data_IF_970249910814
#
_entry.id   IF_970249910814
#
_cell.length_a   1.000
_cell.length_b   1.000
_cell.length_c   1.000
_cell.angle_alpha   90.00
_cell.angle_beta   90.00
_cell.angle_gamma   90.00
#
_symmetry.space_group_name_H-M   'P 1'
#
loop_
_entity.id
_entity.type
_entity.pdbx_description
1 polymer ?
#
# COMPACT_ATOMS: atom_id res chain seq x y z
N UNK A 1 18.84 9.92 16.07
CA UNK A 1 18.55 10.92 15.57
C UNK A 1 17.55 11.63 15.22
N UNK A 2 17.33 13.32 15.32
CA UNK A 2 15.97 13.71 15.24
C UNK A 2 16.08 14.45 13.59
N UNK A 3 16.38 13.49 12.06
CA UNK A 3 16.23 13.25 11.33
C UNK A 3 15.95 12.60 10.31
N UNK A 4 15.28 12.29 9.27
CA UNK A 4 14.99 11.47 8.66
C UNK A 4 15.74 11.45 7.25
N UNK A 5 16.53 10.68 6.85
CA UNK A 5 17.55 10.75 6.14
C UNK A 5 16.59 10.77 4.76
N UNK A 6 17.27 11.21 3.49
CA UNK A 6 16.51 11.33 2.13
C UNK A 6 17.21 12.10 1.20
N UNK A 7 16.08 12.41 0.18
CA UNK A 7 16.91 13.47 -1.20
C UNK A 7 15.46 14.05 -1.41
N UNK A 8 15.29 15.24 -1.75
CA UNK A 8 14.16 16.11 -2.45
C UNK A 8 15.15 16.68 -3.30
N UNK A 9 14.03 16.27 -4.60
CA UNK A 9 14.27 17.21 -5.96
C UNK A 9 13.25 17.96 -6.03
N UNK A 10 13.14 19.12 -6.40
CA UNK A 10 12.66 20.48 -6.71
C UNK A 10 12.76 20.20 -8.19
N UNK A 11 11.77 20.44 -9.38
CA UNK A 11 11.35 20.29 -10.66
C UNK A 11 10.18 20.62 -11.02
N UNK A 12 9.82 21.11 -12.33
CA UNK A 12 8.94 21.84 -13.01
C UNK A 12 8.07 20.89 -13.79
N UNK A 13 7.30 20.92 -13.62
CA UNK A 13 6.35 19.91 -14.50
C UNK A 13 6.47 20.38 -15.88
N UNK A 14 6.76 19.63 -16.88
CA UNK A 14 7.12 19.98 -18.58
C UNK A 14 4.94 19.99 -19.12
N UNK A 15 4.71 19.48 -18.48
CA UNK A 15 3.13 19.46 -18.68
C UNK A 15 2.37 20.48 -18.68
N UNK A 16 2.29 21.53 -17.44
CA UNK A 16 1.88 21.79 -16.26
C UNK A 16 2.41 23.47 -16.11
N UNK A 17 3.86 23.57 -16.22
CA UNK A 17 4.47 24.59 -15.87
C UNK A 17 4.46 24.80 -14.04
N UNK A 18 4.03 23.94 -13.26
CA UNK A 18 4.30 23.81 -11.72
C UNK A 18 5.16 23.07 -11.63
N UNK A 19 5.62 24.01 -10.19
CA UNK A 19 6.72 23.71 -9.29
C UNK A 19 6.18 22.05 -8.53
N UNK A 20 7.45 21.23 -8.19
CA UNK A 20 6.99 19.70 -7.73
C UNK A 20 8.02 19.58 -7.34
N UNK A 21 7.96 18.37 -6.60
CA UNK A 21 8.97 18.04 -5.47
C UNK A 21 8.90 16.07 -5.41
N UNK A 22 10.11 15.43 -5.53
CA UNK A 22 10.06 14.41 -5.48
C UNK A 22 10.80 14.46 -4.16
N UNK A 23 10.26 13.20 -3.25
CA UNK A 23 11.21 13.36 -2.09
C UNK A 23 11.35 11.46 -1.66
N UNK A 24 12.64 11.18 -1.64
CA UNK A 24 13.24 9.78 -1.55
C UNK A 24 13.56 10.04 -0.03
N UNK A 25 13.02 9.20 0.96
CA UNK A 25 13.01 8.77 2.37
C UNK A 25 13.91 7.33 2.31
N UNK A 26 15.01 7.58 2.69
CA UNK A 26 15.38 6.15 3.51
C UNK A 26 15.16 5.92 4.56
N UNK A 27 14.30 5.11 4.82
CA UNK A 27 13.44 4.79 6.37
C UNK A 27 13.14 3.36 6.20
N UNK A 28 13.17 2.38 7.51
CA UNK A 28 12.51 0.88 7.71
C UNK A 28 11.35 1.51 8.14
N UNK A 29 10.52 1.06 6.78
CA UNK A 29 8.75 0.89 7.37
C UNK A 29 8.32 0.32 8.41
N UNK A 30 8.10 0.59 9.48
CA UNK A 30 7.73 0.14 11.08
C UNK A 30 6.93 0.74 11.42
N UNK A 31 6.42 0.73 12.66
CA UNK A 31 5.28 1.67 13.57
C UNK A 31 6.19 2.86 14.06
N UNK A 32 7.74 3.06 14.17
CA UNK A 32 8.26 3.94 14.76
C UNK A 32 8.57 5.13 13.51
N UNK A 33 8.25 4.73 12.34
CA UNK A 33 7.94 5.75 11.05
C UNK A 33 6.89 6.43 11.65
N UNK A 34 5.61 5.90 11.52
CA UNK A 34 4.81 6.52 11.61
C UNK A 34 4.15 7.00 12.95
N UNK A 35 5.09 6.51 13.97
CA UNK A 35 4.19 7.66 15.56
C UNK A 35 4.69 9.39 14.99
N UNK A 36 3.95 9.57 16.04
CA UNK A 36 3.23 10.96 16.50
C UNK A 36 4.35 11.79 16.85
N UNK A 37 5.57 11.43 17.50
CA UNK A 37 6.89 11.89 17.92
C UNK A 37 7.89 12.01 17.57
N UNK A 38 8.13 10.74 16.33
CA UNK A 38 9.14 10.44 15.11
C UNK A 38 9.05 11.68 14.10
N UNK A 39 10.37 12.42 13.76
CA UNK A 39 10.37 12.75 12.57
C UNK A 39 10.00 12.34 11.46
N UNK A 40 9.71 11.42 11.20
CA UNK A 40 9.17 10.49 9.99
C UNK A 40 7.64 10.79 10.29
N UNK A 41 7.20 10.68 11.18
CA UNK A 41 5.76 10.70 11.53
C UNK A 41 5.09 12.51 11.20
N UNK A 42 6.12 12.61 11.47
CA UNK A 42 5.53 14.77 11.62
C UNK A 42 6.06 14.65 10.13
N UNK A 43 6.72 14.38 9.65
CA UNK A 43 6.53 14.38 8.17
C UNK A 43 5.46 14.24 7.38
N UNK A 44 5.60 12.63 7.42
CA UNK A 44 4.10 12.29 7.27
C UNK A 44 2.93 13.13 7.51
N UNK A 45 2.66 12.92 8.65
CA UNK A 45 1.02 14.27 8.80
C UNK A 45 1.34 15.14 8.21
N UNK A 46 2.71 16.31 7.81
CA UNK A 46 2.40 17.41 7.11
C UNK A 46 1.69 17.20 5.86
N UNK A 47 1.91 16.50 5.45
CA UNK A 47 2.05 15.89 3.84
C UNK A 47 -0.04 15.69 3.48
N UNK A 48 -0.78 15.90 5.01
CA UNK A 48 -2.39 15.52 5.22
C UNK A 48 -2.57 14.25 4.73
N UNK A 49 -3.52 13.64 3.71
CA UNK A 49 -4.02 12.84 3.31
C UNK A 49 -3.26 12.24 2.20
N UNK A 50 -2.89 11.00 2.13
CA UNK A 50 -2.01 10.11 1.11
C UNK A 50 -2.54 9.53 0.36
N UNK A 51 -2.14 9.72 -1.14
CA UNK A 51 -2.24 8.50 -2.30
C UNK A 51 -0.98 7.19 -2.15
N UNK A 52 -1.37 5.86 -1.37
CA UNK A 52 -0.50 5.07 -1.07
C UNK A 52 -0.56 4.31 -2.10
N UNK A 53 1.02 4.16 -2.80
CA UNK A 53 0.97 2.59 -3.69
C UNK A 53 2.48 1.90 -2.79
N UNK A 54 1.53 0.29 -2.97
CA UNK A 54 2.59 -0.54 -1.90
C UNK A 54 2.97 -1.68 -3.29
N UNK A 55 4.04 -2.27 -3.62
CA UNK A 55 4.83 -2.88 -4.50
C UNK A 55 5.44 -3.87 -4.30
N UNK A 56 4.87 -5.48 -3.66
CA UNK A 56 6.17 -6.78 -3.13
C UNK A 56 6.59 -6.11 -2.07
N UNK A 57 5.80 -5.87 -1.15
CA UNK A 57 6.14 -5.03 0.26
C UNK A 57 6.32 -6.23 1.75
N UNK A 58 7.00 -7.53 0.87
CA UNK A 58 7.49 -8.77 1.66
C UNK A 58 6.35 -8.97 2.79
N UNK A 59 5.16 -8.28 2.77
CA UNK A 59 3.98 -9.21 3.44
C UNK A 59 4.14 -8.41 4.52
N UNK A 60 4.97 -7.28 5.02
CA UNK A 60 5.21 -6.70 6.17
C UNK A 60 4.44 -6.35 7.36
N UNK A 61 3.12 -5.56 6.86
CA UNK A 61 2.15 -5.56 7.38
C UNK A 61 1.46 -6.79 7.62
N UNK A 62 1.36 -7.64 7.58
CA UNK A 62 1.02 -9.18 8.06
C UNK A 62 1.55 -9.54 8.91
N UNK A 63 2.37 -8.97 9.91
CA UNK A 63 3.03 -9.35 11.37
C UNK A 63 2.26 -8.40 12.16
N UNK A 64 2.21 -8.65 13.59
CA UNK A 64 1.45 -8.09 14.26
C UNK A 64 2.26 -6.76 14.95
N UNK A 65 3.50 -6.80 14.86
CA UNK A 65 4.41 -5.62 15.05
C UNK A 65 4.66 -4.64 14.52
N UNK A 66 4.14 -4.75 12.95
CA UNK A 66 3.72 -3.52 11.77
C UNK A 66 2.14 -3.26 12.10
N UNK A 67 0.75 -3.53 12.61
CA UNK A 67 -0.34 -3.05 12.97
C UNK A 67 -0.32 -2.11 12.96
N UNK A 68 0.33 -1.20 13.88
CA UNK A 68 -0.10 0.54 13.72
C UNK A 68 0.05 0.97 12.61
N UNK A 69 1.60 0.84 12.26
CA UNK A 69 1.53 1.12 10.71
C UNK A 69 0.88 1.08 9.57
N UNK A 70 -0.06 -0.13 10.07
CA UNK A 70 -0.87 -0.83 9.07
C UNK A 70 -2.17 0.13 8.99
N UNK A 71 -2.25 0.23 10.58
CA UNK A 71 -3.80 1.11 10.72
C UNK A 71 -3.21 2.83 10.78
N UNK A 72 -2.39 3.49 10.73
CA UNK A 72 -2.04 4.56 9.76
C UNK A 72 -2.24 4.85 8.84
N UNK A 73 -1.50 4.39 7.97
CA UNK A 73 -2.10 4.42 6.38
C UNK A 73 -3.52 3.99 6.25
N UNK A 74 -4.48 2.73 6.61
CA UNK A 74 -5.70 3.08 6.44
C UNK A 74 -6.74 3.99 7.34
N UNK A 75 -5.86 5.10 7.41
CA UNK A 75 -6.52 6.28 8.54
C UNK A 75 -6.45 6.96 7.49
N UNK A 76 -5.42 7.42 7.15
CA UNK A 76 -4.51 8.49 6.25
C UNK A 76 -4.35 8.66 4.84
N UNK A 77 -5.06 7.49 4.46
CA UNK A 77 -4.96 7.47 3.08
C UNK A 77 -6.16 7.95 2.32
N UNK A 78 -6.93 8.34 0.89
CA UNK A 78 -7.78 8.63 0.53
C UNK A 78 -7.23 7.22 -0.85
N UNK A 79 -6.06 6.86 -1.37
CA UNK A 79 -6.32 5.69 -1.97
C UNK A 79 -5.02 4.87 -1.75
N UNK A 80 -5.33 3.72 -1.79
CA UNK A 80 -4.38 2.78 -1.58
C UNK A 80 -4.36 1.59 -2.44
N UNK A 81 -3.47 1.83 -3.53
CA UNK A 81 -2.76 0.45 -4.65
C UNK A 81 -1.72 -0.13 -4.28
N UNK A 82 -2.44 -1.51 -3.68
CA UNK A 82 -1.35 -2.74 -3.82
C UNK A 82 -1.55 -3.97 -4.19
N UNK A 83 -0.58 -5.07 -4.10
CA UNK A 83 -0.85 -6.25 -4.42
C UNK A 83 -1.14 -6.65 -3.17
N UNK A 84 -1.03 -8.47 -3.21
CA UNK A 84 -1.86 -9.22 -2.08
C UNK A 84 -0.62 -9.01 -0.49
N UNK A 85 1.08 -8.71 -0.79
CA UNK A 85 1.81 -8.41 -0.13
C UNK A 85 1.64 -7.41 0.96
N UNK A 86 1.25 -6.39 0.48
CA UNK A 86 0.62 -4.62 1.36
C UNK A 86 -0.06 -5.32 2.44
N UNK A 87 -1.21 -4.33 3.15
CA UNK A 87 -2.15 -4.61 4.02
C UNK A 87 -3.10 -5.76 4.14
N UNK A 88 -3.02 -6.27 4.61
CA UNK A 88 -4.04 -7.89 4.83
C UNK A 88 -5.47 -7.05 4.31
N UNK A 89 -6.48 -7.70 3.15
CA UNK A 89 -7.12 -7.30 2.72
C UNK A 89 -8.77 -7.47 3.96
N UNK A 90 -8.10 -8.34 4.98
CA UNK A 90 -9.42 -8.00 6.01
C UNK A 90 -9.43 -6.84 6.61
N UNK A 91 -8.44 -6.00 6.29
CA UNK A 91 -8.11 -4.88 7.31
C UNK A 91 -8.88 -3.72 6.66
N UNK A 92 -9.68 -3.89 5.66
CA UNK A 92 -10.25 -2.51 4.64
C UNK A 92 -11.34 -3.17 5.29
N UNK A 93 -11.84 -2.06 6.13
CA UNK A 93 -13.07 -2.44 6.45
C UNK A 93 -14.38 -1.76 5.36
N UNK A 94 -15.69 -2.48 5.03
CA UNK A 94 -16.23 -2.28 3.90
C UNK A 94 -17.42 -1.21 3.64
N UNK A 95 -17.45 -0.77 5.16
CA UNK A 95 -18.10 0.55 5.36
C UNK A 95 -17.37 1.68 4.72
N UNK A 96 -16.06 1.66 5.27
CA UNK A 96 -15.30 2.52 4.94
C UNK A 96 -14.20 2.85 3.40
N UNK A 97 -14.28 1.76 2.93
CA UNK A 97 -13.33 1.26 1.28
C UNK A 97 -14.45 0.71 0.35
N UNK A 98 -14.42 1.37 -0.88
CA UNK A 98 -14.48 0.78 -1.71
C UNK A 98 -12.85 -0.12 -2.34
N UNK A 99 -13.70 -1.04 -3.03
CA UNK A 99 -12.28 -1.69 -3.52
C UNK A 99 -12.66 -2.22 -4.96
N UNK A 100 -11.23 -2.39 -6.09
CA UNK A 100 -11.51 -3.10 -6.94
C UNK A 100 -10.69 -4.01 -7.09
N UNK A 101 -10.90 -4.99 -7.76
CA UNK A 101 -9.67 -5.99 -8.03
C UNK A 101 -9.76 -6.42 -9.51
N UNK A 102 -8.05 -6.42 -9.79
CA UNK A 102 -7.50 -6.55 -11.27
C UNK A 102 -6.36 -8.01 -10.79
N UNK A 103 -6.82 -8.52 -11.89
CA UNK A 103 -6.13 -9.51 -12.38
C UNK A 103 -6.55 -10.94 -11.67
N UNK A 104 -5.42 -11.81 -10.99
CA UNK A 104 -5.88 -13.09 -10.27
C UNK A 104 -4.87 -12.95 -8.97
N UNK A 105 -5.44 -13.69 -7.85
CA UNK A 105 -4.92 -14.38 -6.64
C UNK A 105 -4.91 -15.60 -6.05
N UNK A 106 -4.28 -16.36 -5.74
CA UNK A 106 -4.34 -17.56 -4.94
C UNK A 106 -4.36 -17.89 -4.16
N UNK A 107 -2.74 -17.60 -3.94
CA UNK A 107 -1.82 -17.89 -2.72
C UNK A 107 -0.86 -16.54 -2.80
N UNK A 108 -0.28 -16.70 -1.15
CA UNK A 108 1.04 -15.23 -1.49
C UNK A 108 1.95 -16.27 -2.07
N UNK A 109 3.03 -15.55 -2.49
CA UNK A 109 4.52 -15.63 -2.70
C UNK A 109 4.78 -16.77 -1.56
N UNK A 110 5.30 -18.02 -1.89
CA UNK A 110 5.80 -19.26 -1.32
C UNK A 110 7.10 -18.68 -0.67
N UNK A 111 7.05 -19.32 0.92
CA UNK A 111 8.34 -19.13 1.61
C UNK A 111 7.89 -18.05 2.48
N UNK A 112 6.76 -17.17 2.17
CA UNK A 112 7.01 -15.73 3.42
C UNK A 112 5.98 -15.82 4.76
N UNK A 113 6.12 -17.03 5.01
CA UNK A 113 5.69 -17.73 5.88
C UNK A 113 4.23 -17.21 6.57
N UNK A 114 3.41 -16.66 5.34
CA UNK A 114 2.07 -15.91 5.70
C UNK A 114 0.83 -17.25 4.95
N UNK A 115 -0.12 -16.87 5.22
CA UNK A 115 -1.30 -17.96 4.46
C UNK A 115 -2.40 -17.33 3.63
N UNK A 116 -2.73 -18.12 3.07
CA UNK A 116 -3.33 -17.48 1.91
C UNK A 116 -5.20 -16.62 2.79
N UNK A 117 -5.04 -15.35 2.32
CA UNK A 117 -6.44 -14.29 2.40
C UNK A 117 -7.06 -15.20 2.51
N UNK A 118 -8.24 -15.95 3.11
CA UNK A 118 -9.74 -16.46 2.47
C UNK A 118 -10.85 -15.24 1.76
N UNK A 119 -10.89 -14.38 2.54
CA UNK A 119 -12.06 -12.83 2.25
C UNK A 119 -11.15 -12.33 0.85
N UNK A 120 -9.95 -12.06 0.73
CA UNK A 120 -9.54 -12.06 -0.47
C UNK A 120 -9.66 -13.10 -1.87
N UNK A 121 -9.72 -14.13 -1.94
CA UNK A 121 -9.58 -15.76 -2.68
C UNK A 121 -11.27 -15.36 -3.00
N UNK A 122 -11.95 -15.04 -1.66
CA UNK A 122 -13.64 -15.26 -2.10
C UNK A 122 -13.83 -13.53 -3.20
N UNK A 123 -13.45 -12.86 -2.58
CA UNK A 123 -13.47 -11.40 -3.18
C UNK A 123 -13.13 -11.34 -4.97
N UNK A 124 -11.85 -12.29 -5.42
CA UNK A 124 -11.75 -12.28 -6.82
C UNK A 124 -12.17 -13.60 -7.53
N UNK A 125 -12.93 -14.26 -6.66
CA UNK A 125 -14.16 -15.33 -7.49
C UNK A 125 -15.24 -14.53 -7.38
N UNK A 126 -15.58 -13.35 -7.15
CA UNK A 126 -16.69 -12.49 -7.50
C UNK A 126 -16.51 -11.82 -8.71
N UNK A 127 -15.07 -11.80 -9.28
CA UNK A 127 -14.80 -10.62 -10.17
C UNK A 127 -13.71 -9.67 -9.96
N UNK A 128 -12.94 -10.20 -11.05
CA UNK A 128 -11.77 -9.05 -11.28
C UNK A 128 -11.66 -8.58 -12.31
N UNK A 129 -10.95 -7.31 -12.36
CA UNK A 129 -11.01 -6.50 -14.18
C UNK A 129 -9.50 -7.40 -14.84
N UNK A 130 -9.27 -7.68 -15.59
CA UNK A 130 -7.83 -7.60 -16.89
C UNK A 130 -6.89 -6.73 -16.46
N UNK A 131 -5.59 -7.17 -16.32
CA UNK A 131 -4.41 -6.01 -15.91
C UNK A 131 -3.26 -6.44 -17.16
N UNK A 132 -3.31 -5.26 -18.23
CA UNK A 132 -1.95 -5.56 -18.55
C UNK A 132 -0.72 -5.34 -19.11
N UNK A 133 -0.22 -5.39 -17.63
CA UNK A 133 1.07 -5.26 -16.95
C UNK A 133 1.67 -6.22 -15.99
N UNK A 134 2.51 -6.43 -15.71
CA UNK A 134 2.78 -7.09 -13.88
C UNK A 134 2.56 -5.90 -13.35
N UNK A 135 2.30 -6.48 -12.00
CA UNK A 135 2.04 -5.80 -10.84
C UNK A 135 2.29 -7.26 -9.39
N UNK A 136 3.34 -6.57 -8.69
CA UNK A 136 3.48 -7.20 -7.15
C UNK A 136 5.01 -8.25 -7.96
N UNK A 137 4.69 -9.48 -6.82
CA UNK A 137 5.67 -10.80 -6.91
C UNK A 137 4.83 -11.51 -8.21
N UNK A 138 4.10 -11.41 -9.08
CA UNK A 138 3.24 -11.85 -10.14
C UNK A 138 3.74 -13.26 -10.25
N UNK A 139 4.88 -13.34 -11.61
CA UNK A 139 5.21 -14.17 -12.14
C UNK A 139 6.29 -15.45 -11.22
N UNK A 140 6.15 -14.67 -9.64
CA UNK A 140 6.80 -15.49 -8.43
C UNK A 140 6.22 -16.32 -7.82
N UNK A 141 4.47 -16.05 -8.06
CA UNK A 141 3.71 -16.70 -7.28
C UNK A 141 3.40 -18.36 -8.23
N UNK A 142 2.12 -19.06 -7.71
CA UNK A 142 1.92 -20.15 -8.14
C UNK A 142 1.02 -19.56 -9.65
N UNK A 143 0.39 -18.42 -8.98
CA UNK A 143 -0.94 -18.31 -10.33
C UNK A 143 0.10 -17.72 -11.18
N UNK A 144 1.33 -17.38 -11.35
CA UNK A 144 2.29 -16.61 -12.64
C UNK A 144 1.27 -15.68 -13.53
N UNK A 145 0.67 -15.05 -12.49
CA UNK A 145 -0.03 -13.85 -12.74
C UNK A 145 0.02 -12.53 -11.93
N UNK A 146 -0.37 -11.29 -12.02
CA UNK A 146 -0.10 -10.51 -11.16
C UNK A 146 -1.74 -9.86 -10.77
N UNK A 147 -1.64 -9.77 -9.32
CA UNK A 147 -2.62 -9.26 -8.79
C UNK A 147 -2.33 -7.85 -8.35
N UNK A 148 -3.71 -6.81 -8.28
CA UNK A 148 -3.55 -5.60 -8.03
C UNK A 148 -4.66 -5.65 -7.26
N UNK A 149 -4.56 -4.48 -6.52
CA UNK A 149 -6.22 -4.35 -5.50
C UNK A 149 -6.28 -2.55 -4.97
N UNK A 150 -7.18 -1.96 -6.13
CA UNK A 150 -7.04 -0.45 -5.35
C UNK A 150 -8.67 -0.51 -4.43
N UNK A 151 -8.06 0.23 -3.19
CA UNK A 151 -8.84 0.56 -2.46
C UNK A 151 -9.06 2.55 -2.60
N UNK A 152 -10.41 2.61 -2.78
CA UNK A 152 -10.88 4.25 -2.55
C UNK A 152 -11.47 4.45 -1.01
N UNK A 153 -11.20 5.01 -0.55
CA UNK A 153 -11.96 5.71 0.56
C UNK A 153 -13.04 6.27 0.14
N UNK A 154 -14.12 6.03 1.09
CA UNK A 154 -15.56 6.35 1.09
C UNK A 154 -15.62 7.73 1.16
N UNK A 155 -16.19 8.80 0.59
CA UNK A 155 -15.98 9.96 1.13
C UNK A 155 -17.62 9.85 2.21
N UNK A 156 -16.59 10.80 3.32
CA UNK A 156 -17.89 10.81 4.32
C UNK A 156 -18.59 11.93 4.11
N UNK A 157 -19.79 11.20 3.78
CA UNK A 157 -21.18 12.52 4.42
C UNK A 157 -21.27 12.76 5.58
#
# INVERSE_FOLDING_TARGET
PCALPGYRIDFIDGRTDEEKDLIYLSSAIDNRLFSEDSPGGKFLRSQGELNVMMKAAVYLFHRPQHRAAAEYLLSHSEVIIQDDSGIPYAYFSHDRWNIDLYGTYLVPLPGMGVYPQRALIEAYRKGAHPIPFEFGYGPKTVAKESGLMVAFRKDGK
#
